data_IF_336147937380
#
_entry.id   IF_336147937380
#
_cell.length_a   1.000
_cell.length_b   1.000
_cell.length_c   1.000
_cell.angle_alpha   90.00
_cell.angle_beta   90.00
_cell.angle_gamma   90.00
#
_symmetry.space_group_name_H-M   'P 1'
#
loop_
_entity.id
_entity.type
_entity.pdbx_description
1 polymer ?
#
# COMPACT_ATOMS: atom_id res chain seq x y z
N UNK A 1 -0.02 13.71 15.27
CA UNK A 1 1.70 14.12 14.54
C UNK A 1 1.33 13.51 13.18
N UNK A 2 1.51 14.12 12.13
CA UNK A 2 1.85 13.34 10.92
C UNK A 2 2.86 12.36 10.52
N UNK A 3 2.95 11.34 10.55
CA UNK A 3 4.13 10.58 9.89
C UNK A 3 4.65 11.13 8.55
N UNK A 4 5.79 11.17 8.86
CA UNK A 4 6.93 11.59 7.32
C UNK A 4 7.49 10.73 7.23
N UNK A 5 6.92 9.90 5.83
CA UNK A 5 7.36 8.93 5.20
C UNK A 5 8.10 8.90 4.03
N UNK A 6 9.69 8.63 4.22
CA UNK A 6 10.80 8.78 2.88
C UNK A 6 10.86 8.34 2.44
N UNK A 7 10.93 8.09 1.27
CA UNK A 7 11.43 7.46 0.19
C UNK A 7 12.26 8.12 -0.43
N UNK A 8 13.79 6.91 -0.49
CA UNK A 8 14.59 7.41 -1.34
C UNK A 8 14.88 6.60 -2.28
N UNK A 9 15.03 6.93 -4.12
CA UNK A 9 15.23 6.32 -4.90
C UNK A 9 17.00 6.80 -5.84
N UNK A 10 17.19 5.25 -5.98
CA UNK A 10 18.38 5.16 -7.09
C UNK A 10 17.22 4.66 -8.33
N UNK A 11 17.98 5.33 -9.18
CA UNK A 11 16.94 5.23 -10.89
C UNK A 11 18.41 4.71 -11.44
N UNK A 12 18.16 3.66 -11.93
CA UNK A 12 18.73 2.49 -13.56
C UNK A 12 18.10 3.02 -14.58
N UNK A 13 18.93 2.62 -15.62
CA UNK A 13 18.09 2.74 -16.70
C UNK A 13 16.81 1.99 -17.01
N UNK A 14 16.68 0.55 -16.56
CA UNK A 14 15.55 -0.19 -16.45
C UNK A 14 14.91 -0.50 -15.33
N UNK A 15 15.48 -0.07 -14.69
CA UNK A 15 14.56 -0.08 -13.45
C UNK A 15 14.27 1.43 -12.16
N UNK A 16 13.90 0.94 -11.52
CA UNK A 16 14.15 2.40 -10.24
C UNK A 16 13.88 1.06 -9.03
N UNK A 17 15.07 1.24 -8.14
CA UNK A 17 15.41 0.99 -6.39
C UNK A 17 14.16 1.86 -5.66
N UNK A 18 13.67 1.28 -4.70
CA UNK A 18 12.61 2.75 -3.73
C UNK A 18 13.29 1.84 -2.12
N UNK A 19 13.62 2.53 -1.45
CA UNK A 19 13.60 2.32 -0.37
C UNK A 19 12.70 3.30 0.65
N UNK A 20 12.41 2.32 1.49
CA UNK A 20 11.46 3.51 2.10
C UNK A 20 12.05 3.44 3.85
N UNK A 21 11.94 5.14 4.38
CA UNK A 21 12.13 5.00 5.81
C UNK A 21 11.26 4.69 6.54
N UNK A 22 11.50 4.04 8.01
CA UNK A 22 10.48 4.10 8.81
C UNK A 22 10.62 4.67 10.26
N UNK A 23 9.34 4.87 10.64
CA UNK A 23 9.05 5.81 11.71
C UNK A 23 9.73 4.14 13.19
N UNK A 24 10.15 5.30 14.36
CA UNK A 24 10.45 4.20 15.29
C UNK A 24 9.44 3.40 15.87
N UNK A 25 8.23 4.26 15.54
CA UNK A 25 6.62 3.65 16.14
C UNK A 25 6.17 2.03 14.97
N UNK A 26 6.91 2.21 14.16
CA UNK A 26 6.39 1.45 12.94
C UNK A 26 6.38 0.06 13.67
N UNK A 27 5.11 -0.77 13.54
CA UNK A 27 5.46 -2.64 13.96
C UNK A 27 6.23 -3.03 12.74
N UNK A 28 7.07 -3.85 13.84
CA UNK A 28 7.97 -5.14 12.52
C UNK A 28 7.05 -6.01 12.19
N UNK A 29 6.24 -6.60 12.56
CA UNK A 29 4.98 -7.42 12.02
C UNK A 29 3.76 -6.63 11.73
N UNK A 30 3.02 -7.32 11.19
CA UNK A 30 1.55 -7.56 10.85
C UNK A 30 1.03 -7.47 11.96
N UNK A 31 0.42 -6.06 12.86
CA UNK A 31 -0.32 -6.47 13.95
C UNK A 31 -1.62 -6.43 13.81
N UNK A 32 -2.26 -5.95 12.76
CA UNK A 32 -4.03 -5.99 12.01
C UNK A 32 -3.44 -6.06 10.75
N UNK A 33 -4.97 -6.85 10.22
CA UNK A 33 -4.64 -7.43 8.71
C UNK A 33 -5.50 -6.38 8.22
N UNK A 34 -5.17 -5.49 7.11
CA UNK A 34 -6.17 -4.23 6.41
C UNK A 34 -6.56 -4.63 5.10
N UNK A 35 -7.87 -5.06 5.16
CA UNK A 35 -8.16 -5.05 3.59
C UNK A 35 -9.09 -4.07 3.15
N UNK A 36 -9.00 -4.00 1.66
CA UNK A 36 -9.91 -3.09 1.50
C UNK A 36 -11.19 -3.16 1.13
N UNK A 37 -12.14 -2.33 1.03
CA UNK A 37 -13.93 -2.79 0.99
C UNK A 37 -14.15 -2.72 -0.44
N UNK A 38 -14.18 -3.36 -1.69
CA UNK A 38 -14.26 -3.43 -2.95
C UNK A 38 -15.88 -3.04 -3.12
N UNK A 39 -16.05 -2.66 -4.14
CA UNK A 39 -17.73 -2.55 -4.83
C UNK A 39 -18.22 -4.27 -5.25
N UNK A 40 -19.81 -4.03 -4.82
CA UNK A 40 -20.08 -5.51 -5.41
C UNK A 40 -19.85 -6.20 -6.59
N UNK A 41 -19.85 -7.44 -6.72
CA UNK A 41 -18.95 -8.59 -7.61
C UNK A 41 -17.99 -8.30 -7.28
N UNK A 42 -16.95 -8.10 -6.37
CA UNK A 42 -15.45 -8.65 -6.51
C UNK A 42 -15.69 -9.65 -5.34
N UNK A 43 -14.48 -10.68 -5.92
CA UNK A 43 -14.46 -11.93 -5.33
C UNK A 43 -13.00 -11.49 -4.64
N UNK A 44 -12.94 -12.20 -3.51
CA UNK A 44 -11.41 -12.07 -2.43
C UNK A 44 -10.64 -13.47 -3.00
N UNK A 45 -9.60 -13.55 -3.04
CA UNK A 45 -8.95 -14.74 -2.63
C UNK A 45 -7.50 -14.52 -2.17
N UNK A 46 -7.60 -15.29 -0.46
CA UNK A 46 -6.78 -14.81 0.09
C UNK A 46 -5.57 -16.00 -0.34
N UNK A 47 -4.03 -15.53 -0.49
CA UNK A 47 -2.48 -16.08 -0.64
C UNK A 47 -1.93 -16.16 -0.26
N UNK A 48 -1.62 -14.95 0.98
CA UNK A 48 -0.82 -15.07 2.18
C UNK A 48 -1.67 -14.31 2.98
N UNK A 49 -1.63 -14.76 4.40
CA UNK A 49 -1.92 -13.98 5.65
C UNK A 49 -1.14 -14.47 6.83
N UNK A 50 0.07 -13.79 6.93
CA UNK A 50 1.08 -14.22 8.23
C UNK A 50 1.53 -12.57 8.68
N UNK A 51 2.51 -12.79 9.45
CA UNK A 51 2.94 -11.60 10.71
C UNK A 51 3.75 -10.73 9.69
N UNK A 52 4.63 -11.34 8.40
CA UNK A 52 5.22 -10.87 7.40
C UNK A 52 4.90 -10.81 6.60
N UNK A 53 3.82 -10.91 6.05
CA UNK A 53 2.79 -10.33 4.99
C UNK A 53 1.43 -10.84 4.49
N UNK A 54 0.89 -9.86 4.20
CA UNK A 54 0.02 -10.50 3.64
C UNK A 54 -0.75 -9.87 1.84
N UNK A 55 -1.44 -11.01 1.09
CA UNK A 55 -0.79 -10.42 0.05
C UNK A 55 -2.79 -11.38 -0.51
N UNK A 56 -3.32 -10.60 -1.04
CA UNK A 56 -4.68 -11.21 -1.36
C UNK A 56 -4.87 -10.93 -3.17
N UNK A 57 -5.33 -11.35 -4.22
CA UNK A 57 -6.62 -10.95 -5.19
C UNK A 57 -7.52 -11.22 -4.86
N UNK A 58 -8.01 -9.77 -5.99
CA UNK A 58 -9.58 -9.72 -5.94
C UNK A 58 -9.82 -9.85 -7.43
N UNK A 59 -11.21 -10.70 -7.80
CA UNK A 59 -11.64 -10.29 -9.22
C UNK A 59 -12.54 -9.78 -9.47
N UNK A 60 -12.63 -8.74 -10.28
CA UNK A 60 -13.75 -8.47 -10.60
C UNK A 60 -14.75 -8.67 -11.46
N UNK A 61 -16.33 -8.61 -11.74
CA UNK A 61 -17.19 -9.35 -12.36
C UNK A 61 -17.11 -9.14 -13.70
N UNK A 62 -16.29 -8.04 -14.54
CA UNK A 62 -15.75 -7.71 -15.73
C UNK A 62 -14.39 -8.45 -16.45
N UNK A 63 -13.91 -9.47 -15.44
CA UNK A 63 -12.42 -9.70 -15.67
C UNK A 63 -11.03 -9.01 -14.97
N UNK A 64 -11.46 -8.13 -14.37
CA UNK A 64 -10.70 -7.24 -13.94
C UNK A 64 -9.70 -7.54 -12.63
N UNK A 65 -8.58 -7.21 -12.64
CA UNK A 65 -7.62 -8.07 -11.06
C UNK A 65 -7.31 -6.95 -10.71
N UNK A 66 -7.19 -7.52 -9.25
CA UNK A 66 -6.90 -6.38 -8.32
C UNK A 66 -5.60 -6.98 -7.32
N UNK A 67 -4.25 -6.49 -7.47
CA UNK A 67 -3.71 -7.81 -6.07
C UNK A 67 -3.15 -6.77 -5.04
N UNK A 68 -3.21 -6.42 -4.08
CA UNK A 68 -3.03 -6.18 -3.07
C UNK A 68 -1.93 -6.62 -1.78
N UNK A 69 -0.91 -5.98 -1.69
CA UNK A 69 0.10 -5.86 -0.47
C UNK A 69 -0.04 -5.44 0.66
N UNK A 70 -0.06 -6.05 1.76
CA UNK A 70 0.38 -4.99 2.78
C UNK A 70 1.27 -5.82 3.81
N UNK A 71 2.47 -5.40 3.97
CA UNK A 71 4.13 -5.30 4.49
C UNK A 71 3.65 -4.55 6.11
N UNK A 72 5.37 -5.05 6.71
CA UNK A 72 5.40 -3.97 7.42
C UNK A 72 6.85 -3.65 7.18
N UNK A 73 6.87 -2.02 7.56
CA UNK A 73 7.65 -1.63 6.99
C UNK A 73 9.56 -1.91 7.26
N UNK A 74 10.08 -2.21 6.73
CA UNK A 74 11.98 -2.51 6.39
C UNK A 74 12.78 -1.35 6.00
N UNK A 75 13.33 -0.94 6.68
CA UNK A 75 13.92 -0.09 5.94
C UNK A 75 15.34 -0.28 5.42
N UNK A 76 16.05 -1.92 5.22
CA UNK A 76 16.69 -1.95 4.70
C UNK A 76 16.12 -3.36 3.70
N UNK A 77 14.90 -3.10 3.44
CA UNK A 77 14.65 -3.91 2.15
C UNK A 77 14.59 -3.07 0.83
N UNK A 78 14.96 -3.40 -0.29
CA UNK A 78 14.58 -2.62 -1.56
C UNK A 78 13.51 -3.13 -2.59
N UNK A 79 13.03 -2.13 -2.66
CA UNK A 79 11.52 -2.48 -3.83
C UNK A 79 11.98 -2.17 -5.13
N UNK A 80 11.64 -2.93 -5.98
CA UNK A 80 12.01 -3.09 -7.84
C UNK A 80 11.03 -2.63 -8.77
N UNK A 81 11.51 -1.85 -9.10
CA UNK A 81 10.03 -1.42 -10.33
C UNK A 81 10.74 -1.27 -11.76
N UNK A 82 9.88 -1.92 -12.60
CA UNK A 82 10.33 -1.72 -13.67
C UNK A 82 10.31 -0.06 -14.19
N UNK A 83 10.66 0.91 -14.73
CA UNK A 83 11.29 2.10 -15.21
C UNK A 83 10.93 2.27 -16.69
N UNK A 84 11.73 1.36 -17.66
CA UNK A 84 12.07 1.37 -18.94
C UNK A 84 10.36 1.12 -19.74
N UNK A 85 9.42 0.27 -19.14
CA UNK A 85 8.20 0.29 -19.84
C UNK A 85 6.90 0.43 -19.17
N UNK A 86 7.03 1.38 -17.94
CA UNK A 86 5.77 2.44 -17.23
C UNK A 86 6.84 3.67 -17.09
N UNK A 87 5.34 4.47 -16.83
CA UNK A 87 5.63 6.20 -16.32
C UNK A 87 5.61 6.14 -14.84
N UNK A 88 5.77 7.15 -13.98
CA UNK A 88 6.32 7.06 -12.88
C UNK A 88 5.69 8.45 -12.40
N UNK A 89 4.61 8.64 -11.93
CA UNK A 89 4.70 10.09 -10.98
C UNK A 89 3.80 9.89 -9.53
N UNK A 90 4.68 11.00 -8.89
CA UNK A 90 3.84 11.12 -7.42
C UNK A 90 2.27 11.64 -7.43
N UNK A 91 1.73 11.03 -6.49
CA UNK A 91 0.58 11.14 -6.20
C UNK A 91 0.17 11.60 -4.61
N UNK A 92 -0.40 11.98 -4.88
CA UNK A 92 -1.02 12.71 -3.37
C UNK A 92 -2.22 11.74 -2.93
N UNK A 93 -2.49 11.37 -1.95
CA UNK A 93 -4.15 10.33 -1.69
C UNK A 93 -4.31 11.36 -0.43
N UNK A 94 -5.90 11.22 -0.29
CA UNK A 94 -6.86 11.99 1.04
C UNK A 94 -5.81 11.49 2.30
N UNK A 95 -5.84 12.00 3.09
CA UNK A 95 -5.12 11.99 4.60
C UNK A 95 -3.32 12.85 4.10
N UNK A 96 -3.10 13.51 2.92
CA UNK A 96 -1.60 13.66 2.97
C UNK A 96 -0.54 12.89 2.62
N UNK A 97 -0.70 11.21 2.22
CA UNK A 97 -0.08 10.26 2.07
C UNK A 97 0.36 10.67 0.71
N UNK A 98 1.93 10.75 0.85
CA UNK A 98 2.31 10.70 -1.11
C UNK A 98 2.30 9.67 -1.11
N UNK A 99 1.82 9.12 -2.62
CA UNK A 99 2.37 7.89 -3.27
C UNK A 99 2.77 7.45 -4.17
N UNK A 100 3.26 6.55 -5.21
CA UNK A 100 4.29 6.21 -5.92
C UNK A 100 3.51 5.20 -7.09
N UNK A 101 2.62 6.39 -8.40
CA UNK A 101 2.23 5.61 -9.44
C UNK A 101 2.92 5.06 -10.34
N UNK A 102 2.67 3.94 -10.80
CA UNK A 102 3.19 3.05 -11.98
C UNK A 102 1.97 3.09 -13.21
N UNK A 103 2.72 3.54 -14.07
CA UNK A 103 1.94 2.75 -15.51
C UNK A 103 2.56 2.16 -16.11
N UNK A 104 2.04 1.22 -16.29
CA UNK A 104 2.87 -0.13 -16.86
C UNK A 104 2.00 0.00 -18.68
N UNK A 105 3.07 -0.08 -19.54
CA UNK A 105 2.66 -0.42 -21.17
C UNK A 105 1.88 -2.04 -21.15
N UNK A 106 1.92 -2.73 -20.40
CA UNK A 106 0.86 -3.65 -20.15
C UNK A 106 -0.57 -3.53 -19.89
N UNK A 107 -1.11 -2.46 -19.47
CA UNK A 107 -1.98 -1.99 -18.86
C UNK A 107 -2.51 -2.12 -17.48
N UNK A 108 -1.12 -2.32 -16.62
CA UNK A 108 -1.50 -2.38 -15.18
C UNK A 108 -0.77 -1.04 -14.66
N UNK A 109 -1.83 -1.01 -13.67
CA UNK A 109 -0.79 0.31 -13.06
C UNK A 109 -1.32 -0.29 -11.22
N UNK A 110 -0.46 0.73 -10.69
CA UNK A 110 0.04 0.28 -9.12
C UNK A 110 0.71 1.32 -8.59
N UNK A 111 -0.05 1.21 -7.70
CA UNK A 111 0.13 2.68 -6.63
C UNK A 111 0.93 1.83 -5.40
N UNK A 112 2.19 2.27 -4.86
CA UNK A 112 3.28 2.23 -3.89
C UNK A 112 3.16 3.31 -2.99
N UNK A 113 2.76 2.93 -1.54
CA UNK A 113 3.15 4.25 -0.44
C UNK A 113 3.44 3.44 0.75
N UNK A 114 3.38 4.45 1.62
CA UNK A 114 3.65 4.01 3.33
C UNK A 114 3.06 4.83 3.77
N UNK A 115 2.70 4.10 5.47
CA UNK A 115 1.85 5.14 6.61
C UNK A 115 2.48 4.23 7.68
N UNK A 116 1.62 3.31 8.43
CA UNK A 116 2.22 2.37 9.28
C UNK A 116 2.49 0.93 8.72
N UNK A 117 2.62 0.84 7.84
CA UNK A 117 3.25 -0.47 6.67
C UNK A 117 2.96 -0.40 5.60
N UNK A 118 3.67 -0.97 4.67
CA UNK A 118 3.81 -0.32 3.39
C UNK A 118 2.75 -1.30 2.72
N UNK A 119 2.06 -0.71 1.47
CA UNK A 119 0.63 -0.84 0.96
C UNK A 119 1.05 -0.87 -0.92
N UNK A 120 0.67 -1.41 -1.37
CA UNK A 120 1.09 -1.87 -2.61
C UNK A 120 -0.69 -2.74 -3.26
N UNK A 121 -0.52 -1.34 -4.52
CA UNK A 121 -2.09 -2.43 -4.52
C UNK A 121 -1.97 -2.22 -6.75
N UNK A 122 -2.41 -3.19 -7.14
CA UNK A 122 -1.99 -2.98 -8.24
C UNK A 122 -3.33 -3.55 -9.21
N UNK A 123 -3.98 -2.83 -10.32
CA UNK A 123 -4.81 -3.33 -11.18
C UNK A 123 -4.78 -3.46 -12.23
N UNK A 124 -4.69 -4.65 -12.96
CA UNK A 124 -5.00 -4.92 -14.13
C UNK A 124 -6.75 -5.06 -15.02
N UNK A 125 -6.61 -4.12 -15.92
CA UNK A 125 -8.59 -3.99 -16.05
C UNK A 125 -9.17 -2.59 -15.30
N UNK A 126 -10.22 -2.05 -16.03
CA UNK A 126 -10.70 -1.37 -15.28
C UNK A 126 -10.19 0.06 -14.80
N UNK A 127 -10.82 0.63 -14.12
CA UNK A 127 -10.16 2.56 -13.95
C UNK A 127 -9.53 2.52 -12.97
N UNK A 128 -8.26 3.32 -12.93
CA UNK A 128 -7.38 3.63 -12.08
C UNK A 128 -8.12 4.44 -10.58
N UNK A 129 -9.02 5.02 -11.02
CA UNK A 129 -9.70 5.50 -10.01
C UNK A 129 -10.25 4.76 -8.86
N UNK A 130 -10.74 3.52 -9.11
CA UNK A 130 -10.68 2.32 -8.25
C UNK A 130 -8.96 2.61 -7.27
N UNK A 131 -7.47 2.47 -7.96
CA UNK A 131 -6.36 2.46 -6.53
C UNK A 131 -6.72 3.30 -6.02
N UNK A 132 -7.40 4.58 -5.81
CA UNK A 132 -7.50 5.65 -5.10
C UNK A 132 -8.37 5.74 -4.21
N UNK A 133 -9.36 4.79 -4.53
CA UNK A 133 -10.67 4.54 -3.68
C UNK A 133 -9.78 3.57 -2.74
N UNK A 134 -9.73 2.27 -3.50
CA UNK A 134 -8.98 1.41 -2.66
C UNK A 134 -7.94 1.95 -1.20
N UNK A 135 -6.97 2.66 -2.30
CA UNK A 135 -5.99 3.46 -1.21
C UNK A 135 -6.43 4.13 -0.09
N UNK A 136 -7.38 5.21 -0.23
CA UNK A 136 -7.97 6.14 0.52
C UNK A 136 -8.50 4.70 1.37
N UNK A 137 -10.08 4.51 1.13
CA UNK A 137 -10.24 3.60 1.97
C UNK A 137 -9.46 2.46 2.71
N UNK A 138 -7.85 2.63 2.36
CA UNK A 138 -6.67 1.39 3.37
C UNK A 138 -6.37 2.22 4.81
N UNK A 139 -5.81 3.54 4.20
CA UNK A 139 -5.32 4.62 4.47
C UNK A 139 -6.15 5.26 6.10
N UNK A 140 -7.52 5.36 5.82
CA UNK A 140 -8.23 5.62 6.89
C UNK A 140 -8.85 4.55 7.90
N UNK A 141 -9.22 3.19 7.07
CA UNK A 141 -8.97 1.95 8.20
C UNK A 141 -7.18 1.84 9.13
N UNK A 142 -6.10 2.08 8.51
CA UNK A 142 -5.02 1.89 8.92
C UNK A 142 -5.11 3.74 10.15
N UNK A 143 -5.63 4.42 9.82
CA UNK A 143 -5.12 5.56 10.75
C UNK A 143 -6.60 5.37 12.15
N UNK A 144 -7.52 4.53 11.47
CA UNK A 144 -8.91 4.47 12.73
C UNK A 144 -8.06 3.29 13.62
N UNK A 145 -7.27 1.99 13.01
CA UNK A 145 -6.08 1.19 14.67
C UNK A 145 -5.15 2.24 14.95
N UNK A 146 -4.74 3.24 14.94
CA UNK A 146 -3.77 3.78 14.82
C UNK A 146 -4.70 4.38 16.47
N UNK A 147 -5.37 5.59 16.01
CA UNK A 147 -6.14 6.05 16.59
C UNK A 147 -6.96 5.14 18.27
N UNK A 148 -7.41 4.08 17.61
CA UNK A 148 -7.57 3.04 19.12
C UNK A 148 -6.24 2.47 19.91
N UNK A 149 -5.53 2.59 19.20
CA UNK A 149 -3.98 2.10 19.85
C UNK A 149 -3.69 2.48 20.63
N UNK A 150 -3.70 4.51 20.44
CA UNK A 150 -3.36 5.49 21.25
C UNK A 150 -4.07 5.44 22.22
N UNK A 151 -5.52 5.06 22.55
CA UNK A 151 -6.44 5.30 23.26
C UNK A 151 -6.06 4.28 24.34
N UNK A 152 -5.91 2.65 24.14
CA UNK A 152 -5.35 2.13 24.80
C UNK A 152 -4.44 2.40 25.72
N UNK A 153 -3.24 2.56 25.01
CA UNK A 153 -2.00 2.68 25.60
C UNK A 153 -1.92 4.34 26.63
N UNK A 154 -2.57 5.19 26.20
CA UNK A 154 -2.96 6.14 27.45
C UNK A 154 -3.84 5.11 28.50
N UNK A 155 -4.61 4.27 28.78
CA UNK A 155 -5.39 3.62 30.10
C UNK A 155 -4.36 3.19 31.01
N UNK A 156 -3.31 2.02 29.71
CA UNK A 156 -2.95 1.61 30.30
C UNK A 156 -1.62 1.67 31.24
N UNK A 157 -1.21 3.55 31.17
CA UNK A 157 -0.32 4.02 31.67
C UNK A 157 -0.94 4.55 32.97
N UNK A 158 -2.08 4.60 33.35
CA UNK A 158 -2.94 4.80 34.74
C UNK A 158 -2.88 3.60 35.56
#
# INVERSE_FOLDING_TARGET
RAAVWNFFFEWYEDHVVVRVGADEDAPSVIEEVILPDLPQGWTATEIANNPSSVFYRFDGPQGEQLFYDQNPINPDALHFFDSEHSTVKAVVLKGGYTAQLFVFESGTSLLFWSNRYTFTVSLKGGDDALLYQVADDLNQKAAALTKKSEFFDFFAKK
#
